data_IF_717271503785
#
_entry.id   IF_717271503785
#
_cell.length_a   1.000
_cell.length_b   1.000
_cell.length_c   1.000
_cell.angle_alpha   90.00
_cell.angle_beta   90.00
_cell.angle_gamma   90.00
#
_symmetry.space_group_name_H-M   'P 1'
#
loop_
_entity.id
_entity.type
_entity.pdbx_description
1 polymer ?
#
# COMPACT_ATOMS: atom_id res chain seq x y z
N UNK A 1 12.05 -7.16 22.98
CA UNK A 1 11.59 -7.07 21.60
C UNK A 1 11.85 -5.37 21.35
N UNK A 2 11.90 -4.16 20.52
CA UNK A 2 11.74 -3.49 19.62
C UNK A 2 10.31 -3.40 19.00
N UNK A 3 9.32 -2.48 19.00
CA UNK A 3 7.99 -2.05 17.53
C UNK A 3 9.38 -2.43 16.72
N UNK A 4 8.31 -2.76 15.86
CA UNK A 4 8.80 -2.52 14.14
C UNK A 4 8.04 -1.60 13.74
N UNK A 5 8.85 -0.05 13.14
CA UNK A 5 8.11 0.63 12.67
C UNK A 5 6.86 0.73 11.31
N UNK A 6 5.98 1.13 11.47
CA UNK A 6 5.04 1.30 10.45
C UNK A 6 5.17 2.55 9.66
N UNK A 7 4.92 3.13 8.34
CA UNK A 7 4.71 4.11 7.55
C UNK A 7 3.83 3.91 7.14
N UNK A 8 2.38 4.58 7.12
CA UNK A 8 1.42 5.04 6.84
C UNK A 8 0.58 6.15 5.81
N UNK A 9 0.33 5.79 4.64
CA UNK A 9 -0.31 6.82 3.80
C UNK A 9 -1.94 7.36 3.50
N UNK A 10 -2.58 8.03 4.51
CA UNK A 10 -3.65 8.06 4.71
C UNK A 10 -4.21 9.19 3.30
N UNK A 11 -5.02 8.62 2.44
CA UNK A 11 -5.09 9.26 1.37
C UNK A 11 -6.39 10.26 1.27
N UNK A 12 -7.05 10.19 2.92
CA UNK A 12 -8.40 10.94 3.19
C UNK A 12 -9.18 10.66 1.82
N UNK A 13 -10.06 11.75 1.42
CA UNK A 13 -10.89 11.76 0.37
C UNK A 13 -10.12 12.00 -0.86
N UNK A 14 -9.70 11.44 -1.05
CA UNK A 14 -8.57 12.03 -2.47
C UNK A 14 -8.47 10.48 -3.55
N UNK A 15 -8.66 10.66 -4.51
CA UNK A 15 -8.45 9.39 -5.17
C UNK A 15 -9.93 8.84 -6.04
N UNK A 16 -10.37 8.14 -7.24
CA UNK A 16 -11.05 7.08 -7.37
C UNK A 16 -10.55 5.61 -7.22
N UNK A 17 -11.31 4.72 -7.20
CA UNK A 17 -10.94 3.66 -7.32
C UNK A 17 -9.46 2.80 -8.50
N UNK A 18 -9.96 4.14 -9.53
CA UNK A 18 -8.65 3.47 -10.96
C UNK A 18 -7.51 4.03 -10.44
N UNK A 19 -7.59 5.04 -9.93
CA UNK A 19 -6.15 6.34 -9.54
C UNK A 19 -5.74 5.50 -8.29
N UNK A 20 -6.25 4.71 -7.45
CA UNK A 20 -6.07 3.94 -6.33
C UNK A 20 -5.31 2.52 -6.90
N UNK A 21 -5.96 1.72 -7.83
CA UNK A 21 -4.82 0.68 -7.98
C UNK A 21 -3.45 1.04 -8.80
N UNK A 22 -3.67 2.55 -9.62
CA UNK A 22 -2.43 2.83 -10.24
C UNK A 22 -1.20 3.17 -8.96
N UNK A 23 -1.61 3.87 -8.21
CA UNK A 23 -1.14 4.10 -6.89
C UNK A 23 -0.68 3.31 -6.42
N UNK A 24 -1.18 2.48 -5.73
CA UNK A 24 -0.13 1.21 -5.14
C UNK A 24 0.50 0.12 -5.69
N UNK A 25 0.30 0.11 -7.05
CA UNK A 25 1.34 -0.38 -7.93
C UNK A 25 2.18 -0.05 -8.16
N UNK A 26 1.79 1.20 -8.85
CA UNK A 26 3.51 2.06 -8.64
C UNK A 26 4.63 2.01 -7.41
N UNK A 27 3.43 2.11 -6.34
CA UNK A 27 4.33 2.41 -4.80
C UNK A 27 5.44 0.97 -4.65
N UNK A 28 4.35 -0.02 -4.94
CA UNK A 28 4.68 -1.80 -5.00
C UNK A 28 5.94 -1.32 -5.97
N UNK A 29 6.12 -0.81 -7.07
CA UNK A 29 7.78 -1.21 -7.83
C UNK A 29 8.67 -0.28 -7.51
N UNK A 30 8.56 1.11 -6.85
CA UNK A 30 8.93 2.09 -6.33
C UNK A 30 9.62 1.07 -5.24
N UNK A 31 9.40 0.65 -4.32
CA UNK A 31 9.90 -0.27 -3.11
C UNK A 31 10.51 -0.96 -3.58
N UNK A 32 10.14 -2.03 -4.20
CA UNK A 32 11.26 -3.08 -4.87
C UNK A 32 12.59 -2.48 -6.04
N UNK A 33 12.45 -1.39 -6.55
CA UNK A 33 13.29 -1.13 -7.15
C UNK A 33 14.44 -0.43 -6.17
N UNK A 34 14.04 0.58 -4.92
CA UNK A 34 14.58 0.87 -4.35
C UNK A 34 15.50 -0.66 -2.81
N UNK A 35 14.99 -1.65 -3.57
CA UNK A 35 15.18 -3.09 -2.36
C UNK A 35 14.66 -2.62 -1.05
N UNK A 36 13.43 -2.50 -1.10
CA UNK A 36 12.88 -1.80 0.36
C UNK A 36 12.87 -2.62 1.25
N UNK A 37 13.44 -3.07 2.88
CA UNK A 37 13.09 -4.13 3.60
C UNK A 37 11.62 -4.35 4.57
N UNK A 38 11.14 -4.83 3.65
CA UNK A 38 9.47 -5.20 4.82
C UNK A 38 9.56 -5.93 5.74
N UNK A 39 10.94 -6.40 6.05
CA UNK A 39 10.84 -7.11 7.52
C UNK A 39 11.40 -6.17 8.36
N UNK A 40 11.80 -5.31 7.87
CA UNK A 40 12.51 -4.04 9.09
C UNK A 40 10.93 -3.03 9.41
N UNK A 41 10.60 -2.50 8.60
CA UNK A 41 9.14 -1.66 8.39
C UNK A 41 8.30 -2.31 7.85
N UNK A 42 7.12 -1.87 8.05
CA UNK A 42 5.69 -2.26 7.51
C UNK A 42 5.11 -0.78 7.02
N UNK A 43 4.70 -1.14 6.21
CA UNK A 43 3.91 -0.13 4.77
C UNK A 43 2.22 -0.22 5.04
N UNK A 44 1.57 0.79 5.18
CA UNK A 44 0.12 0.56 4.71
C UNK A 44 -0.40 1.66 4.31
N UNK A 45 -1.30 1.81 3.11
CA UNK A 45 -2.05 2.66 2.85
C UNK A 45 -3.50 2.87 3.42
N UNK A 46 -3.99 4.00 3.54
CA UNK A 46 -5.30 4.27 4.04
C UNK A 46 -6.16 4.36 3.27
N UNK A 47 -6.94 3.94 2.00
CA UNK A 47 -7.35 4.56 0.83
C UNK A 47 -9.18 5.29 1.40
N UNK A 48 -9.88 6.33 0.63
CA UNK A 48 -11.07 6.24 0.90
C UNK A 48 -11.73 4.95 1.05
N UNK A 49 -12.64 4.71 1.77
CA UNK A 49 -13.82 3.54 1.71
C UNK A 49 -14.63 3.10 0.50
N UNK A 50 -14.49 4.15 -0.45
CA UNK A 50 -15.03 3.34 -1.76
C UNK A 50 -14.07 2.59 -2.78
N UNK A 51 -12.52 2.77 -2.35
CA UNK A 51 -11.50 2.06 -3.23
C UNK A 51 -10.68 1.29 -1.86
N UNK A 52 -11.47 0.69 -0.68
CA UNK A 52 -10.53 0.12 -0.04
C UNK A 52 -10.66 -1.39 -1.23
N UNK A 53 -11.86 -1.92 -1.72
CA UNK A 53 -11.85 -3.59 -2.01
C UNK A 53 -11.07 -3.47 -3.29
N UNK A 54 -10.77 -2.20 -4.40
CA UNK A 54 -9.91 -2.19 -5.17
C UNK A 54 -8.31 -2.41 -4.90
N UNK A 55 -8.07 -1.74 -3.94
CA UNK A 55 -6.59 -1.74 -3.35
C UNK A 55 -6.34 -3.24 -2.85
N UNK A 56 -7.47 -3.85 -1.98
CA UNK A 56 -7.29 -5.04 -1.30
C UNK A 56 -7.28 -6.28 -2.37
N UNK A 57 -7.96 -6.46 -3.55
CA UNK A 57 -8.24 -6.98 -4.85
C UNK A 57 -6.65 -7.40 -5.68
N UNK A 58 -6.15 -5.44 -5.48
CA UNK A 58 -4.57 -5.90 -5.94
C UNK A 58 -3.48 -6.21 -4.88
N UNK A 59 -4.24 -6.03 -3.98
CA UNK A 59 -2.65 -6.27 -2.83
C UNK A 59 -2.46 -7.83 -2.75
N UNK A 60 -3.74 -8.74 -2.70
CA UNK A 60 -3.93 -9.97 -2.61
C UNK A 60 -3.42 -10.93 -3.89
N UNK A 61 -4.01 -10.12 -5.43
CA UNK A 61 -3.83 -10.27 -6.16
C UNK A 61 -2.35 -10.87 -6.71
N UNK A 62 -1.52 -9.54 -6.36
CA UNK A 62 0.02 -9.36 -6.88
C UNK A 62 1.05 -9.67 -5.57
N UNK A 63 0.08 -10.22 -4.48
CA UNK A 63 0.80 -10.72 -3.18
C UNK A 63 2.00 -9.44 -2.92
N UNK A 64 1.13 -8.59 -3.06
CA UNK A 64 2.23 -7.50 -2.02
C UNK A 64 2.31 -7.11 -0.92
N UNK A 65 3.17 -7.45 -0.23
CA UNK A 65 3.85 -6.77 1.06
C UNK A 65 3.40 -4.98 1.33
N UNK A 66 2.02 -4.92 0.93
CA UNK A 66 1.72 -3.40 1.33
C UNK A 66 0.48 -3.78 2.44
N UNK A 67 0.25 -3.15 2.91
CA UNK A 67 -0.98 -3.52 3.95
C UNK A 67 -1.99 -2.34 3.63
N UNK A 68 -3.58 -2.32 3.98
CA UNK A 68 -4.01 -1.03 3.76
C UNK A 68 -5.35 -1.70 4.78
#
# INVERSE_FOLDING_TARGET
>A
MSRKPLIAGNWKMNLNHAEAVTLVQKLAWTLDDANFNFSATEVAVFPPFTDIRSVQTLVEGDKLDILY
#
